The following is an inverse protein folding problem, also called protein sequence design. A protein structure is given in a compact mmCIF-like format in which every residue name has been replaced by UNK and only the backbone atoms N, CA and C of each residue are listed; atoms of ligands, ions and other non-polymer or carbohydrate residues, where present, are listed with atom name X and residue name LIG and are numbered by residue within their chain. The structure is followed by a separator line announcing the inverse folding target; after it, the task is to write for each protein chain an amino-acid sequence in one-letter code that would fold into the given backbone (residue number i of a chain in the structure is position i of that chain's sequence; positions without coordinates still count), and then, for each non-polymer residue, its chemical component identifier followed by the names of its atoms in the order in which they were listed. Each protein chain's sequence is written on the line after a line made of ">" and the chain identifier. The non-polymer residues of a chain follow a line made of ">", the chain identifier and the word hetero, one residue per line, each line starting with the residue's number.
data_IF_261799243298
#
_entry.id   IF_261799243298
#
_cell.length_a   1.000
_cell.length_b   1.000
_cell.length_c   1.000
_cell.angle_alpha   90.00
_cell.angle_beta   90.00
_cell.angle_gamma   90.00
#
_symmetry.space_group_name_H-M   'P 1'
#
loop_
_entity.id
_entity.type
_entity.pdbx_description
1 polymer ?
#
# COMPACT_ATOMS: atom_id res chain seq x y z
N UNK A 1 5.27 -13.00 23.26
CA UNK A 1 5.03 -13.18 21.67
C UNK A 1 4.41 -13.82 21.51
N UNK A 2 3.14 -14.03 20.13
CA UNK A 2 1.89 -14.34 20.01
C UNK A 2 2.72 -15.58 18.42
N UNK A 3 2.28 -16.63 18.54
CA UNK A 3 2.53 -17.71 17.40
C UNK A 3 1.93 -17.23 16.20
N UNK A 4 2.45 -17.26 14.88
CA UNK A 4 2.03 -17.18 13.56
C UNK A 4 2.41 -17.70 12.79
N UNK A 5 1.19 -17.87 12.18
CA UNK A 5 1.28 -19.40 10.68
C UNK A 5 0.64 -18.23 9.75
N UNK A 6 1.32 -18.48 8.57
CA UNK A 6 1.20 -17.48 7.16
C UNK A 6 0.71 -18.90 6.26
N UNK A 7 -0.95 -18.86 5.76
CA UNK A 7 -1.28 -20.10 5.34
C UNK A 7 -2.31 -19.84 4.43
N UNK A 8 -1.70 -18.87 2.74
CA UNK A 8 -2.41 -17.91 2.09
C UNK A 8 -3.24 -18.89 1.07
N UNK A 9 -3.16 -20.20 1.22
CA UNK A 9 -4.01 -21.41 0.90
C UNK A 9 -5.35 -21.98 1.50
N UNK A 10 -5.19 -21.24 3.20
CA UNK A 10 -6.14 -22.11 4.15
C UNK A 10 -5.94 -23.63 4.20
N UNK A 11 -4.54 -24.47 3.67
CA UNK A 11 -4.65 -25.50 3.98
C UNK A 11 -4.34 -25.88 5.06
N UNK A 12 -2.70 -25.63 5.84
CA UNK A 12 -2.89 -25.99 7.11
C UNK A 12 -4.21 -25.48 8.47
N UNK A 13 -4.29 -24.30 8.21
CA UNK A 13 -5.62 -24.05 8.86
C UNK A 13 -7.10 -25.00 9.17
N UNK A 14 -7.09 -25.32 7.89
CA UNK A 14 -8.04 -26.27 8.13
C UNK A 14 -7.94 -27.89 8.59
N UNK A 15 -7.10 -28.51 8.14
CA UNK A 15 -5.69 -29.75 8.87
C UNK A 15 -5.46 -29.47 10.14
N UNK A 16 -5.57 -28.54 11.08
CA UNK A 16 -5.53 -28.11 12.48
C UNK A 16 -6.68 -28.18 12.50
N UNK A 17 -6.64 -28.47 14.05
CA UNK A 17 -7.92 -28.50 14.74
C UNK A 17 -8.54 -27.23 15.29
N UNK A 18 -9.63 -26.59 14.56
CA UNK A 18 -10.13 -25.20 15.30
C UNK A 18 -9.79 -24.72 16.57
N UNK A 19 -9.72 -25.83 17.68
CA UNK A 19 -9.34 -25.49 18.53
C UNK A 19 -7.82 -24.90 19.08
N UNK A 20 -7.02 -25.09 18.43
CA UNK A 20 -5.78 -24.42 18.16
C UNK A 20 -5.46 -23.35 17.91
N UNK A 21 -6.45 -23.04 16.87
CA UNK A 21 -6.55 -21.42 16.20
C UNK A 21 -7.22 -20.30 17.22
N UNK A 22 -7.02 -19.28 17.77
CA UNK A 22 -7.71 -18.65 18.42
C UNK A 22 -8.32 -17.82 17.21
N UNK A 23 -7.55 -17.16 16.21
CA UNK A 23 -7.59 -16.17 15.69
C UNK A 23 -7.56 -16.67 13.91
N UNK A 24 -8.28 -16.18 12.86
CA UNK A 24 -7.90 -16.16 11.76
C UNK A 24 -7.81 -15.02 11.44
N UNK A 25 -7.23 -14.33 10.91
CA UNK A 25 -6.72 -12.77 9.96
C UNK A 25 -7.00 -13.51 8.33
N UNK A 26 -8.57 -13.18 6.96
CA UNK A 26 -7.92 -12.93 6.15
C UNK A 26 -7.35 -11.70 5.53
N UNK A 27 -6.28 -11.63 5.28
CA UNK A 27 -5.28 -10.42 4.96
C UNK A 27 -4.69 -10.64 3.67
N UNK A 28 -5.67 -11.42 2.73
CA UNK A 28 -5.24 -11.64 1.28
C UNK A 28 -5.65 -10.50 0.29
N UNK A 29 -7.21 -9.73 0.79
CA UNK A 29 -7.18 -8.64 0.25
C UNK A 29 -7.45 -8.82 -1.06
N UNK A 30 -7.99 -9.94 -1.34
CA UNK A 30 -9.29 -10.16 -2.45
C UNK A 30 -10.85 -9.43 -2.53
N UNK A 31 -10.26 -8.79 -3.42
CA UNK A 31 -11.78 -7.94 -3.79
C UNK A 31 -12.85 -8.84 -4.56
N UNK A 32 -13.00 -9.95 -3.75
CA UNK A 32 -14.33 -10.65 -3.64
C UNK A 32 -13.28 -11.75 -2.42
N UNK A 33 -14.51 -12.07 -1.62
CA UNK A 33 -14.13 -13.75 -0.90
C UNK A 33 -14.37 -14.76 -1.89
N UNK A 34 -13.21 -14.63 -2.52
CA UNK A 34 -12.55 -15.89 -3.22
C UNK A 34 -12.20 -16.67 -2.32
N UNK A 35 -11.95 -16.78 -1.14
CA UNK A 35 -11.18 -17.43 -0.10
C UNK A 35 -11.62 -18.68 0.70
N UNK A 36 -12.84 -18.84 0.67
CA UNK A 36 -13.48 -19.47 0.88
C UNK A 36 -13.63 -19.59 3.05
N UNK A 37 -13.25 -18.09 3.00
CA UNK A 37 -13.58 -17.90 4.86
C UNK A 37 -14.52 -17.61 4.69
N UNK A 38 -14.71 -18.06 6.24
CA UNK A 38 -15.97 -18.33 7.01
C UNK A 38 -15.92 -18.16 8.37
N UNK A 39 -17.02 -17.70 9.38
CA UNK A 39 -17.09 -17.78 10.73
C UNK A 39 -16.83 -18.78 11.73
N UNK A 40 -16.57 -20.11 10.63
CA UNK A 40 -16.66 -21.29 11.79
C UNK A 40 -14.78 -21.62 11.89
N UNK A 41 -14.15 -20.71 11.29
CA UNK A 41 -12.38 -21.40 11.13
C UNK A 41 -11.74 -21.63 12.68
N UNK A 42 -12.20 -20.34 13.38
CA UNK A 42 -11.81 -20.04 14.74
C UNK A 42 -12.59 -19.07 15.59
N UNK A 43 -12.09 -19.33 16.54
CA UNK A 43 -13.85 -18.75 17.68
C UNK A 43 -13.61 -16.95 16.81
N UNK A 44 -12.64 -16.39 16.13
CA UNK A 44 -12.62 -15.30 15.83
C UNK A 44 -11.90 -14.87 14.70
N UNK A 45 -12.64 -14.70 13.44
CA UNK A 45 -12.58 -14.70 12.20
C UNK A 45 -12.83 -13.47 11.74
N UNK A 46 -11.25 -12.68 11.22
CA UNK A 46 -10.71 -11.04 10.89
C UNK A 46 -10.99 -10.78 9.27
N UNK A 47 -11.24 -10.67 8.66
CA UNK A 47 -11.25 -9.89 7.60
C UNK A 47 -10.84 -8.66 6.91
N UNK A 48 -10.24 -8.46 6.11
CA UNK A 48 -9.40 -7.03 5.92
C UNK A 48 -9.75 -6.85 4.54
N UNK A 49 -10.81 -5.29 4.59
CA UNK A 49 -10.92 -4.81 3.29
C UNK A 49 -12.10 -5.00 2.42
N UNK A 50 -12.34 -4.88 1.33
CA UNK A 50 -13.22 -5.17 0.03
C UNK A 50 -13.29 -6.46 0.09
N UNK A 51 -14.98 -6.82 0.29
CA UNK A 51 -15.39 -8.62 -0.86
C UNK A 51 -15.48 -9.25 0.89
N UNK A 52 -15.82 -8.81 1.98
CA UNK A 52 -16.47 -9.45 2.90
C UNK A 52 -17.67 -9.12 3.39
N UNK A 53 -18.88 -9.91 3.87
CA UNK A 53 -19.84 -8.89 4.42
C UNK A 53 -19.74 -9.93 5.98
N UNK A 54 -20.04 -9.20 6.69
CA UNK A 54 -20.22 -9.26 8.21
C UNK A 54 -21.66 -9.46 8.72
N UNK A 55 -22.01 -10.08 9.33
CA UNK A 55 -21.33 -11.06 10.12
C UNK A 55 -20.91 -12.78 8.86
N UNK A 56 -21.49 -12.78 8.04
CA UNK A 56 -22.21 -13.56 6.94
C UNK A 56 -20.70 -14.65 6.53
N UNK A 57 -19.39 -13.87 6.17
CA UNK A 57 -18.25 -14.41 5.55
C UNK A 57 -17.34 -14.62 7.21
N UNK A 58 -17.09 -13.29 7.88
CA UNK A 58 -16.54 -13.28 8.93
C UNK A 58 -17.20 -12.67 10.09
N UNK A 59 -16.58 -12.51 11.45
CA UNK A 59 -17.27 -11.82 12.43
C UNK A 59 -17.29 -10.62 12.18
N UNK A 60 -15.89 -9.68 11.92
CA UNK A 60 -15.55 -8.51 11.48
C UNK A 60 -14.79 -8.11 10.05
N UNK A 61 -15.37 -7.36 9.95
CA UNK A 61 -14.26 -6.36 9.19
C UNK A 61 -13.36 -5.13 9.42
N UNK A 62 -12.50 -5.22 9.22
CA UNK A 62 -11.38 -4.10 9.34
C UNK A 62 -11.29 -3.42 7.79
N UNK A 63 -11.90 -2.67 8.03
CA UNK A 63 -11.51 -1.15 6.79
C UNK A 63 -10.08 -1.07 6.32
N UNK A 64 -10.03 -1.11 4.88
CA UNK A 64 -8.83 -0.59 4.16
C UNK A 64 -8.81 0.46 3.88
N UNK A 65 -9.82 0.63 3.01
CA UNK A 65 -10.17 2.18 2.34
C UNK A 65 -9.55 3.32 2.84
N UNK A 66 -8.20 3.77 2.31
CA UNK A 66 -7.67 4.57 2.60
C UNK A 66 -9.16 6.06 3.54
N UNK A 67 -8.93 6.57 4.27
CA UNK A 67 -9.46 7.95 4.62
C UNK A 67 -9.99 7.79 5.96
N UNK A 68 -11.18 8.57 6.33
CA UNK A 68 -11.57 8.84 7.89
C UNK A 68 -11.50 7.38 8.55
N UNK A 69 -12.33 6.23 8.06
CA UNK A 69 -12.31 5.05 8.42
C UNK A 69 -11.59 3.75 8.17
N UNK A 70 -10.42 4.13 7.69
CA UNK A 70 -9.44 2.96 7.88
C UNK A 70 -8.56 3.00 8.98
N UNK A 71 -9.10 1.35 9.23
CA UNK A 71 -9.31 0.54 10.45
C UNK A 71 -10.43 0.39 11.42
N UNK A 72 -11.45 1.07 10.97
CA UNK A 72 -12.61 0.81 11.68
C UNK A 72 -13.30 -0.27 11.28
N UNK A 73 -13.81 -1.12 12.39
CA UNK A 73 -14.36 -2.80 12.67
C UNK A 73 -15.87 -2.15 11.83
N UNK A 74 -16.21 -3.03 11.16
CA UNK A 74 -17.66 -3.47 10.76
C UNK A 74 -17.57 -4.72 11.11
N UNK A 75 -19.15 -4.60 11.99
CA UNK A 75 -19.28 -6.03 12.68
C UNK A 75 -20.99 -6.11 11.64
N UNK A 76 -21.36 -5.62 10.73
CA UNK A 76 -22.55 -5.53 10.10
C UNK A 76 -22.64 -4.73 9.02
N UNK A 77 -22.39 -6.09 7.94
CA UNK A 77 -22.37 -5.20 5.98
C UNK A 77 -21.08 -5.29 5.88
N UNK A 78 -20.77 -4.49 4.75
CA UNK A 78 -19.31 -4.31 3.64
C UNK A 78 -18.81 -3.44 4.13
N UNK A 79 -17.19 -3.82 4.16
CA UNK A 79 -16.06 -2.94 4.19
C UNK A 79 -16.16 -1.86 2.48
N UNK A 80 -15.94 -0.65 2.57
CA UNK A 80 -16.26 0.05 1.15
C UNK A 80 -15.43 -0.74 -0.38
N UNK A 81 -15.80 -0.67 -1.45
CA UNK A 81 -15.50 -1.51 -2.38
C UNK A 81 -14.02 -0.85 -2.61
N UNK A 82 -13.86 -1.61 -3.22
CA UNK A 82 -12.70 -1.21 -4.19
C UNK A 82 -12.77 -0.37 -5.44
N UNK A 83 -12.83 0.71 -5.07
CA UNK A 83 -12.97 2.05 -6.51
C UNK A 83 -11.87 1.46 -7.46
N UNK A 84 -11.37 0.44 -7.40
CA UNK A 84 -10.32 0.49 -8.20
C UNK A 84 -9.31 1.84 -8.87
N UNK A 85 -9.36 3.04 -8.32
CA UNK A 85 -9.40 4.37 -8.82
C UNK A 85 -8.29 4.61 -7.57
N UNK A 86 -6.96 4.85 -8.02
CA UNK A 86 -5.85 5.47 -7.24
C UNK A 86 -6.50 6.98 -6.72
N UNK A 87 -6.30 6.95 -5.48
CA UNK A 87 -6.79 8.66 -4.57
C UNK A 87 -5.81 9.44 -5.36
N UNK A 88 -6.04 10.17 -6.71
CA UNK A 88 -5.50 11.32 -7.18
C UNK A 88 -4.19 10.78 -7.79
N UNK A 89 -4.68 10.59 -9.31
CA UNK A 89 -3.47 10.58 -10.34
C UNK A 89 -2.43 11.52 -10.17
N UNK A 90 -2.22 12.55 -9.43
CA UNK A 90 -1.23 13.52 -9.49
C UNK A 90 -0.28 13.14 -8.18
N UNK A 91 -0.37 11.77 -8.01
CA UNK A 91 0.71 11.73 -6.63
C UNK A 91 1.58 10.63 -7.52
N UNK A 92 1.66 10.27 -9.07
CA UNK A 92 2.35 9.26 -9.73
C UNK A 92 2.67 10.46 -10.28
N UNK A 93 4.06 11.33 -10.44
CA UNK A 93 4.88 12.19 -11.47
C UNK A 93 5.29 10.98 -12.45
N UNK A 94 5.00 11.29 -13.75
CA UNK A 94 5.49 10.87 -14.98
C UNK A 94 6.71 11.89 -15.44
N UNK A 95 7.52 11.04 -16.13
CA UNK A 95 8.76 11.47 -17.16
C UNK A 95 7.95 12.26 -18.10
N UNK A 96 8.50 13.63 -18.14
CA UNK A 96 7.97 14.29 -19.65
C UNK A 96 7.96 13.36 -21.18
N UNK A 97 9.22 12.77 -20.91
CA UNK A 97 9.77 11.88 -22.27
C UNK A 97 10.54 11.11 -22.13
N UNK A 98 10.74 9.91 -22.60
CA UNK A 98 11.94 8.96 -22.81
C UNK A 98 13.30 9.95 -22.47
N UNK A 99 14.61 8.63 -21.84
CA UNK A 99 16.03 9.48 -21.51
C UNK A 99 16.01 8.90 -20.25
N UNK A 100 17.69 9.56 -19.99
CA UNK A 100 17.92 8.98 -19.17
C UNK A 100 17.30 10.07 -17.17
N UNK A 101 16.98 9.31 -16.51
CA UNK A 101 16.52 10.30 -15.22
C UNK A 101 17.78 10.03 -14.17
N UNK A 102 18.25 11.51 -13.57
CA UNK A 102 18.70 11.79 -13.00
C UNK A 102 17.88 12.40 -11.64
N UNK A 103 18.05 11.91 -10.48
CA UNK A 103 17.11 12.45 -9.38
C UNK A 103 17.92 13.66 -8.31
N UNK A 104 16.76 13.71 -8.24
CA UNK A 104 17.70 15.47 -7.69
C UNK A 104 17.03 15.43 -6.25
N UNK A 105 15.93 14.76 -5.73
CA UNK A 105 15.56 14.40 -4.71
C UNK A 105 15.05 13.07 -4.17
N UNK A 106 15.36 12.25 -3.05
CA UNK A 106 15.38 11.15 -2.92
C UNK A 106 14.38 10.41 -1.71
N UNK A 107 13.81 9.40 -1.75
CA UNK A 107 12.86 8.80 -0.89
C UNK A 107 12.81 9.24 0.16
N UNK A 108 12.07 9.47 1.08
CA UNK A 108 12.06 10.11 2.43
C UNK A 108 12.07 11.51 2.17
N UNK A 109 12.89 12.59 1.11
CA UNK A 109 12.80 13.92 1.13
C UNK A 109 11.00 14.14 0.71
N UNK A 110 11.23 15.45 1.75
CA UNK A 110 9.96 16.33 1.74
C UNK A 110 9.82 17.23 0.25
N UNK A 111 9.10 17.63 -0.49
CA UNK A 111 8.76 18.12 -1.70
C UNK A 111 7.64 19.22 -1.50
N UNK A 112 7.59 20.26 -2.34
CA UNK A 112 6.82 21.41 -2.34
C UNK A 112 5.93 21.03 -3.98
N UNK A 113 4.56 21.68 -3.90
CA UNK A 113 4.18 21.68 -5.48
C UNK A 113 4.92 22.44 -5.92
N UNK A 114 5.23 22.36 -7.17
CA UNK A 114 6.05 23.12 -8.08
C UNK A 114 7.62 22.72 -7.99
N UNK A 115 8.17 21.69 -7.16
CA UNK A 115 9.34 21.66 -7.24
C UNK A 115 10.16 20.63 -8.01
N UNK A 116 11.26 20.87 -8.67
CA UNK A 116 12.08 19.42 -9.40
C UNK A 116 12.35 18.63 -8.39
N UNK A 117 11.83 17.81 -9.25
CA UNK A 117 12.46 16.37 -7.94
C UNK A 117 13.30 15.36 -8.62
N UNK A 118 13.25 15.27 -10.00
CA UNK A 118 14.20 14.97 -11.16
C UNK A 118 14.61 15.66 -12.42
N UNK A 119 15.43 15.19 -13.19
CA UNK A 119 15.96 15.56 -14.22
C UNK A 119 15.43 14.32 -15.43
N UNK A 120 15.19 14.78 -16.52
CA UNK A 120 15.50 13.51 -17.80
C UNK A 120 16.47 14.17 -18.48
N UNK A 121 17.31 13.40 -18.78
CA UNK A 121 18.97 13.95 -19.48
C UNK A 121 19.66 15.14 -18.88
N UNK A 122 19.70 15.77 -17.88
CA UNK A 122 20.33 16.39 -17.38
C UNK A 122 19.08 18.17 -17.89
N UNK A 123 18.18 17.48 -18.51
CA UNK A 123 17.62 18.71 -19.08
C UNK A 123 16.45 19.08 -18.96
N UNK A 124 15.16 17.97 -18.99
CA UNK A 124 13.81 17.92 -18.70
C UNK A 124 13.39 18.13 -17.15
N UNK A 125 12.92 19.00 -16.24
CA UNK A 125 12.28 18.85 -15.29
C UNK A 125 10.67 17.79 -15.09
N UNK A 126 10.94 17.15 -14.30
CA UNK A 126 9.91 16.52 -13.08
C UNK A 126 9.47 16.82 -12.27
N UNK A 127 8.34 17.55 -12.52
CA UNK A 127 7.51 18.63 -11.30
C UNK A 127 6.80 18.10 -10.50
N UNK A 128 6.79 18.21 -9.18
CA UNK A 128 5.73 17.79 -8.09
C UNK A 128 5.09 18.06 -8.23
N UNK A 129 3.44 17.83 -8.47
CA UNK A 129 2.19 18.38 -8.56
C UNK A 129 1.35 18.46 -7.29
N UNK A 130 2.35 18.38 -6.28
CA UNK A 130 1.58 18.38 -4.81
C UNK A 130 2.97 18.31 -3.89
N UNK A 131 2.53 19.03 -2.56
CA UNK A 131 3.52 19.57 -1.07
C UNK A 131 3.00 17.81 -0.85
N UNK A 132 4.41 17.21 -0.51
CA UNK A 132 4.36 16.08 0.75
C UNK A 132 5.93 15.61 0.48
N UNK A 133 6.14 14.03 0.62
CA UNK A 133 7.05 13.37 0.33
C UNK A 133 7.48 12.10 -0.09
N UNK A 134 8.47 12.02 -0.87
CA UNK A 134 9.17 10.79 -1.72
C UNK A 134 8.64 9.92 -1.27
N UNK A 135 8.02 8.74 -1.88
CA UNK A 135 7.65 7.51 -1.02
C UNK A 135 8.18 6.23 -1.93
N UNK A 136 8.28 6.69 -3.19
CA UNK A 136 8.60 5.26 -3.94
C UNK A 136 9.14 5.94 -5.56
N UNK A 137 10.58 6.07 -6.17
CA UNK A 137 10.82 5.89 -7.29
C UNK A 137 10.63 4.83 -7.90
N UNK A 138 10.30 4.37 -8.99
CA UNK A 138 10.42 3.40 -9.64
C UNK A 138 10.00 3.85 -11.15
N UNK A 139 11.42 3.09 -11.91
CA UNK A 139 11.17 2.84 -13.26
C UNK A 139 10.29 1.95 -14.02
N UNK A 140 9.80 2.07 -15.28
CA UNK A 140 9.26 1.29 -16.42
C UNK A 140 10.37 0.72 -17.07
N UNK A 141 11.61 0.21 -16.68
CA UNK A 141 12.34 -0.67 -17.49
C UNK A 141 12.09 -2.10 -17.78
N UNK A 142 12.31 -2.43 -18.67
CA UNK A 142 12.06 -3.92 -18.82
C UNK A 142 13.46 -4.24 -18.74
N UNK A 143 14.55 -4.19 -19.17
CA UNK A 143 15.70 -4.37 -18.50
C UNK A 143 17.19 -3.75 -17.76
N UNK A 144 17.80 -4.48 -17.09
CA UNK A 144 18.92 -4.34 -16.31
C UNK A 144 19.46 -2.64 -15.81
N UNK A 145 18.90 -2.46 -14.80
CA UNK A 145 19.83 -1.28 -14.00
C UNK A 145 20.78 -1.40 -13.06
N UNK A 146 22.03 -0.67 -12.93
CA UNK A 146 22.74 -0.77 -11.77
C UNK A 146 22.90 -0.10 -11.17
N UNK A 147 22.63 0.28 -9.44
CA UNK A 147 21.67 0.85 -8.91
C UNK A 147 22.33 2.01 -8.23
N UNK A 148 24.06 1.62 -8.77
CA UNK A 148 25.14 2.16 -7.95
C UNK A 148 25.46 3.98 -7.97
N UNK A 149 24.86 4.29 -9.25
CA UNK A 149 25.33 5.46 -9.90
C UNK A 149 24.15 6.82 -10.02
N UNK A 150 23.17 7.05 -9.31
CA UNK A 150 21.65 7.40 -9.73
C UNK A 150 21.06 7.73 -10.67
N UNK A 151 21.56 6.92 -11.78
CA UNK A 151 21.45 7.05 -13.03
C UNK A 151 20.35 5.84 -13.36
N UNK A 152 19.28 6.21 -14.00
CA UNK A 152 18.16 5.34 -14.57
C UNK A 152 17.82 5.61 -15.37
N UNK A 153 18.28 4.91 -16.64
CA UNK A 153 17.30 4.80 -18.29
C UNK A 153 16.00 4.24 -18.23
N UNK A 154 15.52 5.23 -18.86
CA UNK A 154 14.14 5.19 -18.76
C UNK A 154 12.98 5.36 -19.84
N UNK A 155 12.04 4.03 -20.49
CA UNK A 155 11.02 4.51 -21.42
C UNK A 155 9.69 5.53 -20.83
N UNK A 156 9.74 5.40 -19.31
CA UNK A 156 8.64 5.97 -18.57
C UNK A 156 8.86 5.73 -17.29
N UNK A 157 9.24 7.34 -16.69
CA UNK A 157 9.15 6.67 -14.74
C UNK A 157 7.75 6.99 -14.34
N UNK A 158 7.93 6.46 -12.98
CA UNK A 158 6.29 6.86 -12.30
C UNK A 158 7.18 7.18 -10.36
N UNK A 159 7.10 8.77 -10.34
CA UNK A 159 7.77 9.22 -9.18
C UNK A 159 6.55 8.92 -8.46
N UNK A 160 6.62 8.43 -7.04
CA UNK A 160 5.46 8.60 -6.29
C UNK A 160 5.73 9.97 -5.20
N UNK A 161 5.01 10.67 -5.44
CA UNK A 161 4.76 11.78 -3.96
C UNK A 161 3.07 11.34 -3.19
N UNK A 162 3.71 11.51 -2.24
CA UNK A 162 2.53 11.19 -1.50
C UNK A 162 1.81 12.81 -0.47
N UNK A 163 0.69 13.01 -1.02
CA UNK A 163 0.29 14.67 -0.34
C UNK A 163 0.86 14.18 1.56
N UNK A 164 1.31 15.72 2.23
CA UNK A 164 0.94 15.30 3.15
C UNK A 164 0.13 15.99 4.03
N UNK A 165 -0.94 14.99 4.69
CA UNK A 165 -2.01 15.18 5.39
C UNK A 165 -1.22 16.02 6.63
N UNK A 166 -2.08 16.62 6.95
CA UNK A 166 -1.69 16.70 8.37
C UNK A 166 -1.92 16.01 9.31
N UNK A 167 -2.22 14.96 9.23
CA UNK A 167 -2.50 13.59 10.04
C UNK A 167 -1.14 12.87 10.60
N UNK A 168 -0.47 12.86 9.05
CA UNK A 168 0.93 12.58 9.42
C UNK A 168 2.15 12.50 10.20
N UNK A 169 1.96 14.26 10.75
CA UNK A 169 3.01 14.92 11.63
C UNK A 169 2.66 13.92 12.82
N UNK A 170 1.45 12.97 13.42
CA UNK A 170 0.86 12.35 14.08
C UNK A 170 2.16 10.99 13.95
N UNK A 171 1.84 10.66 12.82
CA UNK A 171 2.80 9.22 12.60
C UNK A 171 4.36 9.83 12.61
N UNK A 172 4.83 10.42 12.24
CA UNK A 172 6.24 10.77 11.85
C UNK A 172 7.22 10.57 13.26
N UNK A 173 6.49 10.89 14.23
CA UNK A 173 7.34 10.58 15.63
C UNK A 173 6.92 9.30 16.46
N UNK A 174 6.39 8.33 15.79
CA UNK A 174 6.11 7.09 16.69
C UNK A 174 6.72 5.96 16.02
N UNK A 175 7.74 6.25 15.27
CA UNK A 175 8.44 5.08 14.12
C UNK A 175 9.74 5.09 14.01
N UNK A 176 10.64 6.13 15.17
CA UNK A 176 12.17 6.13 15.30
C UNK A 176 12.30 5.86 16.67
N UNK A 177 12.10 4.76 16.95
CA UNK A 177 12.19 4.56 18.88
C UNK A 177 12.62 3.10 19.02
N UNK A 178 13.81 2.82 18.53
CA UNK A 178 14.59 1.89 19.06
C UNK A 178 13.77 0.19 18.58
N UNK A 179 14.57 -0.11 16.59
CA UNK A 179 15.39 -1.37 17.03
C UNK A 179 16.92 -1.27 16.70
#
# INVERSE_FOLDING_TARGET
>A
QIPLIIDPGLTLTRELFNDDIEVVIDATINKKNKAQTNPGLAPLVVGLGPGFNAPNDVDVIIETNRGHDLGRLIFEGLAAPDTGIPETIKRVLRAPKAGVLHCVAHIGDVVNEGQTVALINNEFPVISQLSGFIRGIRDMIKEFLNISDNIISCLGINIQVQASCELFNQWGNTYVGHL
#
